data_IF_796882986283
#
_entry.id   IF_796882986283
#
_cell.length_a   1.000
_cell.length_b   1.000
_cell.length_c   1.000
_cell.angle_alpha   90.00
_cell.angle_beta   90.00
_cell.angle_gamma   90.00
#
_symmetry.space_group_name_H-M   'P 1'
#
loop_
_entity.id
_entity.type
_entity.pdbx_description
1 polymer ?
#
# COMPACT_ATOMS: atom_id res chain seq x y z
N UNK A 1 -32.60 6.52 0.98
CA UNK A 1 -32.49 5.19 1.09
C UNK A 1 -32.36 4.49 0.06
N UNK A 2 -33.35 5.17 -1.13
CA UNK A 2 -33.32 4.61 -2.26
C UNK A 2 -31.71 4.81 -3.44
N UNK A 3 -31.49 6.10 -3.34
CA UNK A 3 -30.15 6.55 -3.53
C UNK A 3 -28.75 5.56 -3.24
N UNK A 4 -28.91 5.70 -1.94
CA UNK A 4 -28.05 5.08 -1.48
C UNK A 4 -27.72 3.52 -1.58
N UNK A 5 -29.00 2.82 -1.96
CA UNK A 5 -29.00 1.57 -2.60
C UNK A 5 -28.40 1.49 -3.85
N UNK A 6 -28.51 2.12 -4.73
CA UNK A 6 -28.32 2.67 -6.37
C UNK A 6 -26.66 2.58 -6.16
N UNK A 7 -26.02 3.29 -5.60
CA UNK A 7 -24.81 3.69 -5.86
C UNK A 7 -23.80 2.23 -5.13
N UNK A 8 -24.69 1.64 -3.93
CA UNK A 8 -23.81 0.63 -3.60
C UNK A 8 -24.15 -0.84 -4.51
N UNK A 9 -24.89 -1.03 -5.25
CA UNK A 9 -25.33 -1.68 -6.29
C UNK A 9 -24.49 -1.65 -7.60
N UNK A 10 -24.22 -0.21 -7.98
CA UNK A 10 -23.20 -0.02 -8.69
C UNK A 10 -21.73 -0.55 -8.33
N UNK A 11 -21.37 -0.13 -7.03
CA UNK A 11 -20.11 -0.44 -6.88
C UNK A 11 -20.03 -2.23 -7.03
N UNK A 12 -21.05 -3.05 -6.15
CA UNK A 12 -20.99 -4.38 -6.35
C UNK A 12 -20.99 -5.16 -7.83
N UNK A 13 -21.15 -4.51 -8.61
CA UNK A 13 -21.43 -5.05 -10.53
C UNK A 13 -19.93 -4.90 -10.93
N UNK A 14 -18.82 -4.15 -10.41
CA UNK A 14 -17.60 -4.14 -10.83
C UNK A 14 -16.93 -4.92 -10.32
N UNK A 15 -17.08 -5.39 -9.39
CA UNK A 15 -16.29 -7.43 -9.28
C UNK A 15 -16.58 -8.18 -9.67
N UNK A 16 -17.10 -8.29 -10.66
CA UNK A 16 -17.34 -9.55 -11.18
C UNK A 16 -16.53 -10.54 -12.57
N UNK A 17 -15.62 -9.31 -12.84
CA UNK A 17 -15.34 -10.00 -14.31
C UNK A 17 -13.38 -10.56 -13.38
N UNK A 18 -13.85 -11.65 -13.44
CA UNK A 18 -12.87 -12.75 -13.17
C UNK A 18 -12.00 -13.27 -14.99
N UNK A 19 -10.97 -12.76 -15.24
CA UNK A 19 -9.74 -12.61 -16.06
C UNK A 19 -8.97 -14.11 -15.73
N UNK A 20 -9.16 -15.02 -16.54
CA UNK A 20 -8.25 -16.32 -16.25
C UNK A 20 -6.71 -15.90 -16.93
N UNK A 21 -6.25 -15.13 -16.28
CA UNK A 21 -4.89 -14.55 -17.11
C UNK A 21 -3.81 -14.82 -15.74
N UNK A 22 -2.54 -15.77 -16.16
CA UNK A 22 -1.49 -15.65 -15.53
C UNK A 22 -1.16 -14.26 -14.67
N UNK A 23 -0.95 -14.69 -13.43
CA UNK A 23 -0.67 -13.03 -12.97
C UNK A 23 0.45 -12.46 -12.87
N UNK A 24 1.24 -13.18 -14.05
CA UNK A 24 2.48 -12.57 -14.18
C UNK A 24 3.81 -13.00 -13.36
N UNK A 25 3.13 -13.90 -12.36
CA UNK A 25 4.18 -13.64 -10.81
C UNK A 25 5.37 -14.49 -11.51
N UNK A 26 6.49 -13.88 -11.35
CA UNK A 26 7.90 -14.11 -12.05
C UNK A 26 8.53 -13.13 -12.89
N UNK A 27 7.53 -12.11 -13.50
CA UNK A 27 8.03 -11.36 -14.97
C UNK A 27 8.90 -10.48 -14.35
N UNK A 28 8.61 -10.08 -12.89
CA UNK A 28 8.95 -8.62 -12.22
C UNK A 28 9.61 -9.02 -11.15
N UNK A 29 10.79 -8.74 -10.31
CA UNK A 29 11.63 -8.74 -9.16
C UNK A 29 10.94 -7.71 -8.20
N UNK A 30 11.91 -7.28 -7.17
CA UNK A 30 11.43 -6.32 -6.22
C UNK A 30 9.88 -6.74 -5.36
N UNK A 31 9.36 -7.81 -5.23
CA UNK A 31 8.07 -8.34 -4.85
C UNK A 31 7.28 -7.05 -3.93
N UNK A 32 8.50 -6.50 -2.83
CA UNK A 32 7.86 -5.64 -1.92
C UNK A 32 7.42 -4.90 -2.22
N UNK A 33 7.85 -3.96 -2.93
CA UNK A 33 7.47 -2.49 -3.38
C UNK A 33 6.00 -2.42 -3.99
N UNK A 34 5.65 -4.09 -4.21
CA UNK A 34 4.12 -4.30 -4.57
C UNK A 34 3.45 -4.54 -3.01
N UNK A 35 4.11 -4.76 -1.76
CA UNK A 35 3.23 -5.37 -0.94
C UNK A 35 2.79 -3.56 0.24
N UNK A 36 1.85 -4.04 0.47
CA UNK A 36 1.34 -2.82 1.75
C UNK A 36 1.96 -2.28 2.93
N UNK A 37 1.72 -1.31 3.25
CA UNK A 37 2.79 -0.43 3.93
C UNK A 37 2.51 0.12 5.06
N UNK A 38 1.07 -0.19 5.47
CA UNK A 38 0.09 0.37 6.46
C UNK A 38 -0.67 -0.86 6.87
N UNK A 39 -1.22 -1.00 8.25
CA UNK A 39 -2.56 -1.71 8.87
C UNK A 39 -3.97 -1.15 8.42
N UNK A 40 -3.96 0.29 8.36
CA UNK A 40 -5.12 1.00 7.49
C UNK A 40 -5.11 0.47 5.91
N UNK A 41 -3.98 0.85 5.11
CA UNK A 41 -4.40 0.67 4.22
C UNK A 41 -4.48 -1.21 3.42
N UNK A 42 -3.90 -1.92 4.23
CA UNK A 42 -3.80 -3.54 3.87
C UNK A 42 -5.37 -3.27 4.45
N UNK A 43 -5.80 -3.78 5.62
CA UNK A 43 -7.20 -4.19 5.80
C UNK A 43 -8.11 -2.90 5.22
N UNK A 44 -8.00 -2.35 3.91
CA UNK A 44 -8.74 -0.97 3.34
C UNK A 44 -8.58 -2.48 1.68
N UNK A 45 -8.16 -3.45 1.70
CA UNK A 45 -7.81 -4.29 0.67
C UNK A 45 -6.84 -3.20 -0.29
N UNK A 46 -6.16 -2.56 0.01
CA UNK A 46 -5.28 -1.68 -0.36
C UNK A 46 -5.93 -0.28 -1.41
N UNK A 47 -7.23 -0.53 -1.49
CA UNK A 47 -8.20 0.62 -2.46
C UNK A 47 -7.74 2.28 -1.66
N UNK A 48 -6.64 2.89 -1.73
CA UNK A 48 -5.76 4.13 -0.63
C UNK A 48 -5.42 4.96 -2.04
N UNK A 49 -5.54 4.73 -2.93
CA UNK A 49 -5.05 5.80 -3.74
C UNK A 49 -5.42 7.24 -3.70
N UNK A 50 -6.61 7.53 -3.46
CA UNK A 50 -7.30 8.32 -3.24
C UNK A 50 -8.07 8.78 -1.47
N UNK A 51 -7.28 7.66 -0.64
CA UNK A 51 -7.97 8.20 0.82
C UNK A 51 -6.54 7.86 1.34
N UNK A 52 -5.51 7.41 1.03
CA UNK A 52 -4.57 7.85 2.07
C UNK A 52 -4.53 9.03 3.07
N UNK A 53 -4.11 9.24 4.37
CA UNK A 53 -4.25 10.40 4.82
C UNK A 53 -3.16 10.48 5.51
N UNK A 54 -2.35 9.36 6.03
CA UNK A 54 -0.80 9.36 6.60
C UNK A 54 0.46 9.60 5.69
N UNK A 55 1.86 9.17 6.69
CA UNK A 55 2.82 8.93 5.72
C UNK A 55 2.90 8.03 4.95
N UNK A 56 2.36 7.07 4.59
CA UNK A 56 2.10 6.05 3.61
C UNK A 56 2.23 6.58 2.08
N UNK A 57 1.37 7.77 1.93
CA UNK A 57 0.78 8.55 0.83
C UNK A 57 2.65 8.46 -0.33
N UNK A 58 3.66 8.88 0.34
CA UNK A 58 5.23 8.44 -0.15
C UNK A 58 4.98 6.90 -1.07
N UNK A 59 4.44 6.30 -0.40
CA UNK A 59 4.12 4.62 -1.35
C UNK A 59 3.26 4.39 -2.34
N UNK A 60 1.93 5.12 -1.95
CA UNK A 60 0.44 5.05 -2.67
C UNK A 60 0.54 5.80 -3.93
N UNK A 61 0.55 7.36 -3.52
CA UNK A 61 -0.11 8.43 -4.28
C UNK A 61 0.93 9.67 -3.03
N UNK A 62 2.20 10.45 -4.17
CA UNK A 62 2.93 11.30 -3.35
C UNK A 62 2.11 12.50 -3.79
N UNK A 63 0.66 12.63 -4.17
CA UNK A 63 -0.30 13.96 -4.39
C UNK A 63 -1.22 13.93 -2.93
N UNK A 64 -1.05 12.49 -2.47
CA UNK A 64 -2.41 12.87 -0.77
C UNK A 64 -1.05 12.88 -0.18
N UNK A 65 -0.13 13.50 0.01
CA UNK A 65 1.19 13.94 1.26
C UNK A 65 0.15 15.11 1.91
N UNK A 66 -1.19 15.69 1.59
CA UNK A 66 -2.03 17.01 1.86
C UNK A 66 -3.03 16.60 2.45
N UNK A 67 -3.66 15.26 2.61
CA UNK A 67 -4.57 14.81 3.30
C UNK A 67 -3.95 14.90 4.91
N UNK A 68 -4.96 14.33 5.64
CA UNK A 68 -4.82 14.31 7.25
C UNK A 68 -4.07 15.64 7.78
N UNK A 69 -3.20 15.11 9.07
CA UNK A 69 -2.38 16.16 10.10
C UNK A 69 -1.30 16.67 9.19
N UNK A 70 -1.03 17.89 9.68
CA UNK A 70 -0.41 18.90 9.29
C UNK A 70 1.25 18.14 9.32
N UNK A 71 1.93 17.51 10.06
CA UNK A 71 2.87 16.29 10.48
C UNK A 71 2.44 14.74 10.82
N UNK A 72 2.77 13.85 10.36
CA UNK A 72 2.71 12.57 10.83
C UNK A 72 3.85 11.55 10.44
N UNK A 73 4.10 10.94 11.29
CA UNK A 73 4.72 9.57 11.60
C UNK A 73 4.41 8.48 11.67
N UNK A 74 4.73 7.57 11.19
CA UNK A 74 3.99 6.15 10.93
C UNK A 74 5.57 5.11 10.80
N UNK A 75 5.00 4.30 11.86
CA UNK A 75 6.19 2.63 11.64
C UNK A 75 5.48 1.44 11.51
N UNK A 76 5.30 0.47 10.79
CA UNK A 76 4.89 -0.42 10.38
C UNK A 76 5.75 -1.88 10.40
N UNK A 77 5.11 -2.72 11.14
CA UNK A 77 5.85 -4.39 11.48
C UNK A 77 4.41 -5.04 10.62
N UNK A 78 4.96 -5.53 9.27
CA UNK A 78 4.33 -7.23 8.67
C UNK A 78 4.43 -8.66 9.09
N UNK A 79 4.31 -8.93 9.66
CA UNK A 79 4.56 -10.38 8.90
C UNK A 79 4.11 -11.16 8.52
N UNK A 80 4.21 -11.74 7.29
CA UNK A 80 3.22 -12.29 6.18
C UNK A 80 3.83 -13.79 6.23
N UNK A 81 2.96 -14.60 5.39
CA UNK A 81 3.38 -16.19 5.45
C UNK A 81 5.07 -16.41 4.71
N UNK A 82 5.53 -17.70 5.30
CA UNK A 82 7.08 -17.95 4.41
C UNK A 82 8.17 -16.99 5.06
N UNK A 83 7.71 -16.68 6.18
CA UNK A 83 8.89 -15.56 7.30
C UNK A 83 8.95 -14.49 6.51
N UNK A 84 8.37 -14.02 5.47
CA UNK A 84 8.22 -12.62 5.11
C UNK A 84 7.93 -12.24 5.91
N UNK A 85 9.50 -11.06 6.32
CA UNK A 85 9.12 -9.71 7.50
C UNK A 85 8.94 -8.17 6.54
N UNK A 86 8.11 -7.44 6.89
CA UNK A 86 8.53 -6.30 6.56
C UNK A 86 8.26 -5.07 7.29
N UNK A 87 8.92 -3.73 7.34
CA UNK A 87 9.32 -2.89 8.22
C UNK A 87 9.03 -1.77 7.31
N UNK A 88 8.07 -0.37 7.40
CA UNK A 88 8.03 0.63 6.82
C UNK A 88 7.86 1.64 7.70
N UNK A 89 8.68 2.50 7.74
CA UNK A 89 8.92 3.65 8.46
C UNK A 89 8.38 5.06 7.51
N UNK A 90 7.66 5.75 8.01
CA UNK A 90 7.28 6.90 6.60
C UNK A 90 6.94 7.99 7.95
N UNK A 91 7.27 9.55 6.99
CA UNK A 91 7.22 10.60 8.03
C UNK A 91 6.44 11.99 6.46
N UNK A 92 5.74 12.60 6.79
CA UNK A 92 5.21 13.85 6.03
C UNK A 92 5.24 15.10 6.86
N UNK A 93 5.46 15.90 6.33
CA UNK A 93 5.11 17.14 6.71
C UNK A 93 4.39 18.09 5.46
N UNK A 94 3.22 18.74 5.60
CA UNK A 94 2.21 19.44 4.49
C UNK A 94 2.51 21.45 5.06
N UNK A 95 3.02 22.08 4.43
CA UNK A 95 2.22 23.31 4.20
C UNK A 95 1.26 23.88 3.12
N UNK A 96 0.77 25.08 3.27
CA UNK A 96 -0.44 25.17 2.22
C UNK A 96 -0.21 25.09 0.86
N UNK A 97 0.88 24.97 0.27
CA UNK A 97 1.80 25.21 -1.28
C UNK A 97 2.58 23.88 -1.76
N UNK A 98 3.17 23.23 -0.66
CA UNK A 98 4.72 22.08 -0.55
C UNK A 98 3.98 21.42 0.49
N UNK A 99 4.19 20.09 0.34
CA UNK A 99 4.00 19.07 1.31
C UNK A 99 5.41 17.94 0.87
N UNK A 100 6.27 17.58 1.89
CA UNK A 100 7.01 16.44 1.63
C UNK A 100 7.07 15.14 2.51
N UNK A 101 7.74 13.94 1.73
CA UNK A 101 8.15 13.18 2.60
C UNK A 101 9.05 12.14 2.85
N UNK A 102 9.38 11.21 3.49
CA UNK A 102 10.40 10.38 3.20
C UNK A 102 9.73 8.69 3.89
N UNK A 103 10.56 7.86 3.37
CA UNK A 103 9.90 6.51 3.60
C UNK A 103 11.13 5.94 3.76
N UNK A 104 11.28 4.54 4.53
CA UNK A 104 12.03 3.50 4.52
C UNK A 104 11.24 2.67 4.31
N UNK A 105 11.32 1.51 3.60
CA UNK A 105 11.07 0.23 3.30
C UNK A 105 11.65 -1.08 3.44
N UNK A 106 12.14 -1.78 4.43
CA UNK A 106 12.91 -2.90 4.62
C UNK A 106 11.80 -4.04 4.56
N UNK A 107 12.09 -5.13 3.23
CA UNK A 107 11.73 -6.44 3.64
C UNK A 107 12.88 -7.51 3.64
N UNK A 108 12.88 -8.38 4.20
CA UNK A 108 13.70 -9.65 4.64
C UNK A 108 13.00 -10.98 4.42
N UNK A 109 13.68 -11.78 4.42
CA UNK A 109 13.53 -13.39 4.48
C UNK A 109 14.73 -14.04 4.94
N UNK A 110 14.58 -14.61 6.15
CA UNK A 110 15.96 -14.77 6.63
C UNK A 110 15.72 -16.58 6.80
N UNK A 111 16.94 -17.39 7.37
CA UNK A 111 16.81 -18.90 7.97
C UNK A 111 16.45 -19.18 6.16
N UNK A 112 17.21 -18.88 5.10
CA UNK A 112 17.42 -19.50 3.84
C UNK A 112 18.47 -20.64 3.72
N UNK A 113 17.83 -21.51 3.80
CA UNK A 113 19.15 -22.97 3.91
C UNK A 113 19.73 -22.92 2.29
N UNK A 114 21.09 -23.01 2.79
CA UNK A 114 22.11 -22.98 1.73
C UNK A 114 21.67 -24.96 1.23
N UNK A 115 21.70 -25.24 0.65
CA UNK A 115 22.01 -26.75 0.16
C UNK A 115 22.39 -27.26 -2.13
N UNK A 116 23.91 -27.95 -1.28
CA UNK A 116 24.19 -28.28 -3.02
C UNK A 116 23.20 -29.37 -3.32
N UNK A 117 23.63 -30.24 -2.32
CA UNK A 117 22.71 -31.84 -2.38
C UNK A 117 21.53 -31.95 -1.70
N UNK A 118 20.71 -32.51 -1.40
CA UNK A 118 19.82 -33.47 -0.31
C UNK A 118 20.23 -33.76 0.75
N UNK A 119 19.93 -33.49 2.02
CA UNK A 119 20.62 -33.32 3.64
C UNK A 119 20.70 -32.73 4.15
N UNK A 120 21.55 -32.55 5.35
CA UNK A 120 21.92 -31.15 6.08
C UNK A 120 22.29 -30.01 5.11
N UNK A 121 21.50 -28.94 5.83
CA UNK A 121 22.02 -27.59 5.08
C UNK A 121 23.47 -27.40 5.32
N UNK A 122 24.53 -26.61 4.59
CA UNK A 122 25.22 -26.25 4.70
C UNK A 122 25.40 -25.13 5.49
N UNK A 123 24.38 -24.09 5.47
CA UNK A 123 24.08 -22.80 6.11
C UNK A 123 23.10 -22.03 6.10
N UNK A 124 22.87 -20.61 6.40
CA UNK A 124 21.81 -20.13 6.20
C UNK A 124 22.10 -18.59 5.75
N UNK A 125 21.36 -18.38 5.08
CA UNK A 125 21.53 -16.74 4.54
C UNK A 125 19.95 -15.53 4.58
N UNK A 126 20.08 -14.58 4.73
CA UNK A 126 18.93 -13.92 4.85
C UNK A 126 18.76 -12.83 3.52
N UNK A 127 17.96 -12.79 2.73
CA UNK A 127 17.71 -12.43 1.43
C UNK A 127 17.29 -11.06 2.16
N UNK A 128 17.47 -9.65 1.67
CA UNK A 128 16.77 -8.45 1.90
C UNK A 128 16.85 -7.17 1.04
N UNK A 129 15.64 -6.73 0.84
CA UNK A 129 14.87 -5.76 0.44
C UNK A 129 14.82 -4.27 0.51
N UNK A 130 15.76 -3.22 0.08
CA UNK A 130 15.28 -2.02 0.80
C UNK A 130 14.99 -1.03 -0.11
N UNK A 131 14.23 -0.26 0.23
CA UNK A 131 13.86 1.42 -0.44
C UNK A 131 13.93 2.64 0.18
N UNK A 132 15.03 3.55 -0.18
CA UNK A 132 14.48 4.99 0.12
C UNK A 132 13.88 6.06 -0.39
N UNK A 133 12.98 6.70 -0.19
CA UNK A 133 11.64 7.62 -0.71
C UNK A 133 11.74 9.07 -0.49
N UNK A 134 12.29 9.83 -1.17
CA UNK A 134 12.09 11.21 -1.12
C UNK A 134 10.74 11.33 -1.68
N UNK A 135 10.09 12.08 -1.05
CA UNK A 135 8.76 13.08 -2.00
C UNK A 135 8.30 14.56 -1.92
N UNK A 136 7.78 14.60 -3.19
CA UNK A 136 7.40 16.33 -2.99
C UNK A 136 5.83 16.14 -3.53
N UNK A 137 5.08 16.96 -3.15
CA UNK A 137 3.82 17.31 -3.13
C UNK A 137 3.39 18.75 -3.73
N UNK A 138 2.63 19.15 -4.68
CA UNK A 138 2.21 20.64 -4.90
C UNK A 138 1.03 20.71 -5.06
N UNK A 139 0.06 21.88 -4.03
CA UNK A 139 -1.08 22.07 -4.62
C UNK A 139 -1.02 22.88 -5.51
N UNK A 140 -1.76 22.65 -6.55
CA UNK A 140 -2.16 23.48 -7.46
C UNK A 140 -3.58 24.26 -7.50
N UNK A 141 -4.20 23.93 -6.53
CA UNK A 141 -5.45 24.75 -6.68
C UNK A 141 -5.71 23.76 -4.94
N UNK A 142 -7.13 24.47 -4.47
CA UNK A 142 -7.79 23.87 -3.46
C UNK A 142 -8.47 22.38 -3.56
N UNK A 143 -8.99 22.11 -4.66
CA UNK A 143 -8.90 20.57 -5.21
C UNK A 143 -7.97 19.68 -5.70
N UNK A 144 -6.92 20.17 -6.51
CA UNK A 144 -6.00 19.41 -7.29
C UNK A 144 -4.61 19.84 -6.50
N UNK A 145 -4.24 18.30 -6.78
CA UNK A 145 -2.79 18.24 -5.73
C UNK A 145 -2.32 17.27 -6.61
N UNK A 146 -0.18 17.34 -6.91
CA UNK A 146 0.36 16.93 -7.67
C UNK A 146 1.30 16.31 -6.67
N UNK A 147 2.58 15.15 -7.06
CA UNK A 147 3.17 14.64 -6.35
C UNK A 147 4.11 14.35 -6.96
N UNK A 148 5.66 13.83 -6.31
CA UNK A 148 6.47 13.00 -7.07
C UNK A 148 6.78 12.35 -6.00
N UNK A 149 7.67 11.22 -5.67
CA UNK A 149 8.58 10.40 -5.19
C UNK A 149 9.61 9.87 -5.96
N UNK A 150 10.98 10.24 -5.92
CA UNK A 150 12.47 9.61 -6.06
C UNK A 150 12.86 8.33 -5.32
N UNK A 151 12.92 7.50 -5.45
CA UNK A 151 13.58 6.58 -4.56
C UNK A 151 14.85 5.79 -5.01
N UNK A 152 15.46 5.72 -3.99
CA UNK A 152 16.71 4.42 -4.14
C UNK A 152 16.28 3.33 -3.37
N UNK A 153 16.62 2.06 -4.16
CA UNK A 153 16.67 0.41 -3.99
C UNK A 153 17.81 -0.48 -4.13
N UNK A 154 17.67 -1.41 -3.02
CA UNK A 154 18.81 -2.27 -2.66
C UNK A 154 18.45 -3.53 -2.50
N UNK A 155 19.05 -4.10 -3.27
CA UNK A 155 18.66 -5.59 -3.28
C UNK A 155 19.56 -6.53 -3.23
N UNK A 156 19.63 -7.64 -1.82
CA UNK A 156 20.69 -8.10 -1.79
C UNK A 156 20.36 -9.77 -1.51
N UNK A 157 20.59 -10.89 -2.15
CA UNK A 157 20.49 -12.11 -2.14
C UNK A 157 21.75 -13.16 -1.80
N UNK A 158 22.30 -13.54 -1.20
CA UNK A 158 23.24 -13.77 -0.40
C UNK A 158 24.44 -13.43 -0.16
N UNK A 159 25.06 -13.60 -1.63
CA UNK A 159 26.55 -13.18 -2.05
C UNK A 159 26.40 -12.01 -2.96
N UNK A 160 25.55 -11.44 -3.61
CA UNK A 160 25.16 -10.83 -4.89
C UNK A 160 23.79 -9.80 -4.26
N UNK A 161 24.46 -8.35 -4.78
CA UNK A 161 23.96 -7.48 -4.47
C UNK A 161 23.48 -6.37 -5.96
N UNK A 162 22.28 -5.35 -5.89
CA UNK A 162 22.37 -4.76 -7.03
C UNK A 162 21.55 -3.22 -6.52
N UNK A 163 21.59 -2.68 -7.14
CA UNK A 163 20.74 -1.33 -6.15
C UNK A 163 20.63 -0.06 -7.71
N UNK A 164 19.32 0.80 -7.26
CA UNK A 164 18.91 1.56 -8.47
C UNK A 164 17.55 2.44 -7.90
N UNK A 165 17.07 2.89 -8.96
CA UNK A 165 16.22 4.45 -9.06
C UNK A 165 15.19 4.06 -9.22
N UNK A 166 14.07 4.19 -9.11
CA UNK A 166 12.95 4.34 -9.28
C UNK A 166 11.90 6.04 -9.06
N UNK A 167 11.31 6.46 -9.67
CA UNK A 167 10.34 7.57 -9.81
C UNK A 167 8.76 6.89 -9.33
N UNK A 168 7.98 7.61 -8.87
CA UNK A 168 6.40 7.95 -8.60
C UNK A 168 6.30 9.49 -9.47
N UNK A 169 4.67 9.32 -9.79
CA UNK A 169 4.20 10.83 -10.14
C UNK A 169 2.91 10.16 -10.11
N UNK A 170 2.24 10.70 -9.26
CA UNK A 170 0.72 11.27 -8.55
C UNK A 170 0.01 12.30 -8.34
N UNK A 171 -1.32 12.21 -9.04
CA UNK A 171 -2.59 13.14 -9.09
C UNK A 171 -3.57 13.06 -7.75
N UNK A 172 -4.35 13.94 -7.13
CA UNK A 172 -4.97 13.77 -6.38
C UNK A 172 -6.08 15.19 -6.99
N UNK A 173 -7.43 14.73 -6.98
CA UNK A 173 -8.33 15.37 -7.14
C UNK A 173 -9.65 15.41 -5.67
N UNK A 174 -9.69 16.35 -4.77
CA UNK A 174 -10.76 16.43 -3.55
C UNK A 174 -11.60 17.44 -3.95
N UNK A 175 -12.62 17.11 -3.92
CA UNK A 175 -13.95 18.23 -3.63
C UNK A 175 -15.10 17.53 -2.76
N UNK A 176 -15.19 18.31 -1.94
CA UNK A 176 -16.23 17.90 -0.73
C UNK A 176 -16.34 16.58 0.25
N UNK A 177 -17.10 15.41 0.01
CA UNK A 177 -16.16 14.37 0.43
C UNK A 177 -15.98 13.23 -0.50
N UNK A 178 -15.91 13.60 -2.00
CA UNK A 178 -15.49 13.09 -2.49
C UNK A 178 -13.60 13.17 -3.25
N UNK A 179 -12.97 12.12 -3.90
CA UNK A 179 -11.75 12.00 -4.02
C UNK A 179 -11.51 10.81 -4.58
N UNK A 180 -10.73 11.65 -5.92
CA UNK A 180 -10.45 10.54 -6.64
C UNK A 180 -8.92 10.66 -7.06
N UNK A 181 -7.91 9.91 -6.86
CA UNK A 181 -6.37 9.54 -7.27
C UNK A 181 -6.06 8.50 -8.25
N UNK A 182 -4.78 9.31 -8.83
CA UNK A 182 -4.17 8.06 -10.07
C UNK A 182 -2.62 8.34 -9.00
N UNK A 183 -2.08 7.14 -9.42
CA UNK A 183 -0.43 7.05 -9.62
C UNK A 183 0.18 6.08 -10.71
N UNK A 184 1.47 6.44 -10.86
CA UNK A 184 1.87 5.92 -11.73
C UNK A 184 3.52 5.73 -10.76
N UNK A 185 3.49 4.39 -10.16
CA UNK A 185 4.89 4.08 -9.37
C UNK A 185 5.90 3.40 -10.15
N UNK A 186 7.29 3.20 -9.29
CA UNK A 186 7.85 2.24 -9.41
C UNK A 186 8.73 1.72 -10.65
N UNK A 187 8.90 3.36 -11.57
CA UNK A 187 9.40 3.41 -13.07
C UNK A 187 10.62 4.15 -12.65
N UNK A 188 11.87 3.05 -13.39
CA UNK A 188 12.99 3.24 -13.18
C UNK A 188 13.75 1.60 -13.57
N UNK A 189 15.16 1.51 -12.61
CA UNK A 189 16.19 0.51 -13.03
C UNK A 189 16.52 0.03 -12.12
N UNK A 190 17.01 -0.93 -12.01
CA UNK A 190 18.41 -1.42 -11.17
C UNK A 190 19.73 -2.02 -12.22
N UNK A 191 20.64 -1.85 -11.44
CA UNK A 191 21.78 -2.38 -11.69
C UNK A 191 21.73 -3.94 -11.55
N UNK A 192 22.65 -4.96 -12.44
CA UNK A 192 22.63 -5.94 -12.44
C UNK A 192 22.92 -6.75 -11.35
N UNK A 193 22.08 -8.02 -11.29
CA UNK A 193 22.11 -8.61 -9.83
C UNK A 193 22.80 -9.82 -10.18
N UNK A 194 24.19 -10.25 -10.43
CA UNK A 194 24.51 -10.84 -10.80
C UNK A 194 24.76 -10.84 -12.53
N UNK A 195 24.09 -11.51 -13.53
CA UNK A 195 24.43 -11.41 -14.75
C UNK A 195 22.58 -10.80 -15.23
N UNK A 196 22.14 -10.27 -14.67
CA UNK A 196 20.80 -9.88 -15.20
C UNK A 196 20.38 -8.69 -14.49
N UNK A 197 19.86 -7.74 -14.71
CA UNK A 197 19.12 -6.86 -14.01
C UNK A 197 17.57 -6.70 -13.53
N UNK A 198 17.42 -6.69 -12.39
CA UNK A 198 16.00 -7.45 -11.93
C UNK A 198 15.18 -5.57 -12.46
N UNK A 199 14.27 -6.43 -13.09
CA UNK A 199 12.87 -5.70 -13.58
C UNK A 199 12.21 -5.70 -12.46
N UNK A 200 11.74 -3.82 -12.89
CA UNK A 200 11.10 -3.18 -11.80
C UNK A 200 9.91 -3.19 -11.80
N UNK A 201 8.91 -3.52 -10.72
CA UNK A 201 7.21 -4.17 -10.93
C UNK A 201 6.61 -2.19 -11.19
N UNK A 202 6.78 -1.63 -12.25
CA UNK A 202 6.44 -0.56 -12.53
C UNK A 202 4.73 -0.70 -12.94
N UNK A 203 3.67 -0.11 -11.63
CA UNK A 203 2.60 -0.35 -11.94
C UNK A 203 1.63 0.67 -12.14
N UNK A 204 0.28 1.41 -12.61
CA UNK A 204 -0.59 2.10 -11.92
C UNK A 204 -1.60 1.82 -10.80
N UNK A 205 -2.07 2.58 -10.71
CA UNK A 205 -2.99 2.82 -9.78
C UNK A 205 -4.06 3.95 -9.78
N UNK A 206 -5.54 3.42 -9.60
CA UNK A 206 -6.56 4.98 -10.00
C UNK A 206 -7.41 4.82 -8.98
N UNK A 207 -8.18 5.73 -9.06
CA UNK A 207 -9.41 5.15 -8.11
C UNK A 207 -10.18 6.13 -7.30
N UNK A 208 -11.62 5.89 -6.47
CA UNK A 208 -12.03 7.03 -5.73
C UNK A 208 -12.05 6.41 -4.29
N UNK A 209 -12.88 7.56 -3.68
CA UNK A 209 -13.27 7.55 -2.24
C UNK A 209 -14.40 8.41 -1.83
N UNK A 210 -15.15 8.31 -1.37
CA UNK A 210 -16.13 8.68 -0.86
C UNK A 210 -16.13 8.32 0.88
N UNK A 211 -16.59 9.88 1.62
CA UNK A 211 -16.33 10.08 3.18
C UNK A 211 -17.99 10.26 3.28
N UNK A 212 -18.78 9.74 4.03
CA UNK A 212 -20.26 9.81 4.42
C UNK A 212 -20.32 10.41 6.28
N UNK A 213 -20.83 11.31 6.53
CA UNK A 213 -20.34 11.90 7.55
C UNK A 213 -22.15 11.12 8.75
N UNK A 214 -21.89 10.71 9.57
CA UNK A 214 -23.63 10.19 10.08
C UNK A 214 -23.48 11.15 11.35
N UNK A 215 -23.41 11.91 11.41
CA UNK A 215 -23.76 13.08 12.16
C UNK A 215 -24.64 12.90 13.45
N UNK A 216 -25.88 12.01 13.77
CA UNK A 216 -26.39 11.56 14.63
C UNK A 216 -25.84 10.63 15.90
N UNK A 217 -24.36 10.07 15.04
CA UNK A 217 -23.52 8.89 15.70
C UNK A 217 -22.49 9.41 16.03
N UNK A 218 -21.75 10.23 15.55
CA UNK A 218 -20.63 11.19 15.47
C UNK A 218 -19.28 10.26 14.98
N UNK A 219 -19.73 9.86 13.80
CA UNK A 219 -19.14 8.82 13.02
C UNK A 219 -19.10 9.23 11.57
N UNK A 220 -18.19 8.05 10.90
CA UNK A 220 -17.87 8.73 9.70
C UNK A 220 -17.66 7.38 8.81
N UNK A 221 -18.49 6.79 7.68
CA UNK A 221 -18.34 5.97 6.80
C UNK A 221 -17.16 6.48 5.63
N UNK A 222 -16.16 5.51 5.51
CA UNK A 222 -15.36 5.70 3.87
C UNK A 222 -15.46 4.49 2.85
N UNK A 223 -16.28 4.40 2.13
CA UNK A 223 -15.85 3.62 1.04
C UNK A 223 -14.88 4.22 0.30
N UNK A 224 -14.18 2.87 -0.69
CA UNK A 224 -13.25 3.34 -1.37
C UNK A 224 -13.01 2.10 -2.94
N UNK A 225 -12.37 2.37 -3.80
CA UNK A 225 -12.33 1.27 -5.00
C UNK A 225 -11.68 1.87 -5.65
N UNK A 226 -10.12 0.86 -6.25
CA UNK A 226 -9.14 1.04 -6.69
C UNK A 226 -8.90 -0.05 -8.12
N UNK A 227 -8.53 0.59 -9.24
CA UNK A 227 -7.77 -0.40 -10.03
C UNK A 227 -6.71 -0.33 -10.12
N UNK A 228 -5.99 -1.66 -9.67
CA UNK A 228 -4.48 -1.77 -9.80
C UNK A 228 -3.70 -2.65 -11.02
N UNK A 229 -2.74 -1.77 -11.69
CA UNK A 229 -1.76 -2.60 -12.45
C UNK A 229 -0.57 -2.68 -12.72
N UNK A 230 0.08 -3.66 -12.79
CA UNK A 230 1.40 -4.13 -12.66
C UNK A 230 1.33 -4.36 -14.14
N UNK A 231 2.57 -3.55 -14.94
CA UNK A 231 2.90 -3.46 -16.24
C UNK A 231 3.84 -4.80 -16.01
N UNK A 232 4.08 -5.38 -17.71
CA UNK A 232 5.02 -6.47 -18.05
C UNK A 232 4.53 -7.96 -17.54
N UNK A 233 2.91 -8.11 -17.89
CA UNK A 233 2.27 -9.20 -17.81
C UNK A 233 1.46 -9.54 -16.18
N UNK A 234 1.40 -8.68 -15.37
CA UNK A 234 0.71 -8.38 -14.22
C UNK A 234 -0.96 -8.56 -14.57
N UNK A 235 -1.62 -8.95 -13.87
CA UNK A 235 -3.37 -9.10 -13.94
C UNK A 235 -3.56 -7.40 -13.94
N UNK A 236 -5.03 -7.05 -13.90
CA UNK A 236 -5.55 -6.29 -13.59
C UNK A 236 -6.12 -6.55 -12.06
N UNK A 237 -5.92 -5.79 -11.05
CA UNK A 237 -6.67 -6.13 -9.99
C UNK A 237 -7.98 -4.88 -9.64
N UNK A 238 -9.32 -5.13 -8.93
CA UNK A 238 -9.69 -4.36 -8.23
C UNK A 238 -10.20 -4.52 -7.26
N UNK A 239 -9.84 -3.52 -6.49
CA UNK A 239 -9.49 -3.54 -4.54
C UNK A 239 -10.77 -2.55 -4.23
N UNK A 240 -11.47 -2.97 -3.10
CA UNK A 240 -12.52 -2.42 -2.70
C UNK A 240 -11.95 -2.27 -0.88
N UNK A 241 -12.71 -1.04 -0.17
CA UNK A 241 -12.69 -1.07 1.17
C UNK A 241 -13.46 -0.26 1.68
N UNK A 242 -13.81 -0.66 3.02
CA UNK A 242 -14.81 0.09 3.70
C UNK A 242 -13.95 0.23 4.93
N UNK A 243 -14.35 1.54 5.23
CA UNK A 243 -14.01 2.26 6.95
C UNK A 243 -14.93 2.87 7.43
N UNK A 244 -15.60 2.24 9.23
CA UNK A 244 -16.23 2.99 9.90
C UNK A 244 -15.61 3.28 11.15
N UNK A 245 -15.61 4.92 11.57
CA UNK A 245 -14.59 5.14 12.37
C UNK A 245 -15.96 5.72 13.45
N UNK A 246 -15.93 5.75 14.30
CA UNK A 246 -16.50 6.16 15.33
C UNK A 246 -16.09 6.94 16.72
N UNK A 247 -16.33 8.36 16.85
CA UNK A 247 -15.61 9.10 17.75
C UNK A 247 -14.83 9.27 17.64
N UNK A 248 -13.55 9.18 16.38
CA UNK A 248 -12.30 9.46 16.14
C UNK A 248 -11.65 8.30 17.26
N UNK A 249 -11.94 7.68 18.15
CA UNK A 249 -11.17 6.88 18.60
C UNK A 249 -11.04 5.18 18.35
N UNK A 250 -12.00 4.82 17.65
CA UNK A 250 -12.02 3.21 16.63
C UNK A 250 -12.46 3.03 15.39
N UNK A 251 -11.85 2.65 14.73
CA UNK A 251 -11.36 2.37 13.50
C UNK A 251 -11.99 1.14 13.23
N UNK A 252 -12.67 0.42 12.17
CA UNK A 252 -13.01 -1.17 11.84
C UNK A 252 -13.15 -0.87 10.47
N UNK A 253 -12.52 -1.79 9.98
CA UNK A 253 -12.19 -2.14 8.69
C UNK A 253 -12.33 -3.18 7.48
N UNK A 254 -12.62 -2.99 6.90
CA UNK A 254 -12.89 -4.19 5.90
C UNK A 254 -12.76 -3.92 4.09
N UNK A 255 -11.62 -5.11 3.90
CA UNK A 255 -11.11 -5.11 2.35
C UNK A 255 -11.70 -5.92 1.75
N UNK A 256 -11.33 -6.07 0.25
CA UNK A 256 -11.89 -6.94 -0.60
C UNK A 256 -10.59 -7.08 -2.44
N UNK A 257 -10.03 -7.84 -2.21
CA UNK A 257 -9.08 -7.96 -3.42
C UNK A 257 -9.15 -8.84 -4.25
N UNK A 258 -9.45 -8.00 -5.54
CA UNK A 258 -10.33 -9.14 -6.52
C UNK A 258 -8.67 -9.55 -8.05
N UNK A 259 -9.00 -10.81 -8.18
CA UNK A 259 -7.79 -10.93 -9.35
C UNK A 259 -6.39 -11.61 -8.52
N UNK A 260 -6.58 -11.73 -7.22
CA UNK A 260 -5.16 -12.65 -6.52
C UNK A 260 -6.03 -14.04 -6.11
N UNK A 261 -5.38 -14.70 -6.59
CA UNK A 261 -5.40 -16.42 -6.68
C UNK A 261 -5.44 -16.30 -4.85
N UNK A 262 -4.61 -16.29 -4.08
CA UNK A 262 -4.10 -16.86 -2.78
C UNK A 262 -4.90 -16.07 -1.53
N UNK A 263 -5.32 -14.66 -2.16
CA UNK A 263 -6.18 -14.10 -0.99
C UNK A 263 -7.10 -13.10 -1.12
N UNK A 264 -8.27 -12.67 -0.71
CA UNK A 264 -9.09 -11.54 -1.06
C UNK A 264 -9.70 -10.85 0.12
N UNK A 265 -9.73 -11.58 1.25
CA UNK A 265 -10.53 -10.57 1.95
C UNK A 265 -9.45 -9.91 3.40
N UNK A 266 -9.65 -8.94 3.75
CA UNK A 266 -8.85 -7.88 4.27
C UNK A 266 -9.80 -7.67 5.09
N UNK A 267 -9.08 -7.41 6.56
CA UNK A 267 -9.98 -6.70 7.89
C UNK A 267 -9.21 -6.24 9.02
N UNK A 268 -9.49 -5.57 9.25
CA UNK A 268 -8.45 -4.27 10.90
C UNK A 268 -9.24 -3.46 11.61
N UNK A 269 -8.70 -3.04 12.75
CA UNK A 269 -8.94 -2.75 13.62
C UNK A 269 -8.26 -1.73 14.07
N UNK A 270 -8.37 -0.01 14.52
CA UNK A 270 -7.51 0.99 14.52
C UNK A 270 -8.36 1.35 16.04
N UNK A 271 -7.57 2.04 16.93
CA UNK A 271 -7.30 2.94 17.98
C UNK A 271 -6.89 4.14 18.06
N UNK A 272 -7.24 5.06 18.09
CA UNK A 272 -6.92 6.79 18.48
C UNK A 272 -7.16 7.24 19.67
N UNK A 273 -5.85 7.64 20.26
CA UNK A 273 -5.82 8.02 21.21
C UNK A 273 -4.99 9.77 21.32
N UNK A 274 -5.86 10.87 21.33
CA UNK A 274 -5.21 12.29 20.86
C UNK A 274 -4.25 12.15 19.47
N UNK A 275 -2.87 12.02 19.74
CA UNK A 275 -2.23 12.27 18.06
C UNK A 275 -1.62 10.80 18.12
N UNK A 276 -1.94 10.01 18.51
CA UNK A 276 -1.41 8.45 18.79
C UNK A 276 -2.21 7.58 18.09
N UNK A 277 -2.33 6.58 16.88
CA UNK A 277 -2.69 5.70 16.30
C UNK A 277 -2.22 4.35 16.74
N UNK A 278 -2.94 3.17 17.04
CA UNK A 278 -2.40 1.99 16.87
C UNK A 278 -3.28 1.31 15.86
N UNK A 279 -2.71 0.79 15.02
CA UNK A 279 -3.60 -0.22 13.82
C UNK A 279 -3.25 -1.66 13.68
N UNK A 280 -4.29 -1.97 13.33
CA UNK A 280 -4.06 -3.59 13.11
C UNK A 280 -4.61 -4.23 11.75
N UNK A 281 -4.00 -5.15 11.11
CA UNK A 281 -4.59 -5.64 9.99
C UNK A 281 -4.32 -7.30 10.29
N UNK A 282 -5.45 -7.77 9.46
CA UNK A 282 -5.41 -9.30 9.08
C UNK A 282 -5.93 -9.98 7.76
N UNK A 283 -4.79 -10.54 7.21
CA UNK A 283 -5.11 -11.10 5.89
C UNK A 283 -4.78 -12.12 6.04
N UNK A 284 -6.00 -13.30 5.79
CA UNK A 284 -6.23 -14.94 5.64
C UNK A 284 -5.71 -15.01 4.21
N UNK A 285 -4.81 -16.18 3.96
CA UNK A 285 -4.35 -16.56 2.78
C UNK A 285 -4.90 -17.89 2.07
N UNK A 286 -5.54 -18.58 1.12
CA UNK A 286 -6.25 -19.24 0.14
C UNK A 286 -5.14 -20.69 1.29
N UNK A 287 -5.54 -21.65 0.09
CA UNK A 287 -4.87 -23.24 0.46
C UNK A 287 -3.53 -23.52 1.53
N UNK A 288 -4.33 -23.12 2.82
CA UNK A 288 -3.63 -23.52 4.25
C UNK A 288 -2.40 -22.89 4.26
N UNK A 289 -1.98 -21.63 3.06
CA UNK A 289 -1.25 -20.63 3.39
C UNK A 289 -0.55 -19.90 4.70
N UNK A 290 -1.56 -19.58 5.49
CA UNK A 290 -1.97 -18.75 6.84
C UNK A 290 -2.13 -17.64 7.27
N UNK A 291 -2.07 -16.89 7.48
CA UNK A 291 -2.04 -15.45 7.24
C UNK A 291 -1.18 -14.27 7.41
N UNK A 292 -1.55 -13.35 7.33
CA UNK A 292 -0.70 -12.14 7.53
C UNK A 292 -1.32 -11.42 9.08
N UNK A 293 -0.37 -10.99 9.83
CA UNK A 293 -0.79 -9.72 10.83
C UNK A 293 0.27 -8.25 10.53
N UNK A 294 -0.50 -7.97 10.50
CA UNK A 294 0.22 -6.17 10.31
C UNK A 294 -0.09 -5.22 11.93
N UNK A 295 0.93 -4.76 12.40
CA UNK A 295 0.79 -3.73 13.53
C UNK A 295 1.25 -2.01 12.57
N UNK A 296 0.42 -1.33 13.24
CA UNK A 296 0.98 0.49 12.63
C UNK A 296 1.08 1.02 13.87
N UNK A 297 1.82 1.96 14.69
CA UNK A 297 1.54 2.96 15.24
C UNK A 297 1.96 4.42 14.44
N UNK A 298 0.98 4.59 14.42
CA UNK A 298 1.35 6.53 13.93
C UNK A 298 1.06 7.41 15.04
N UNK A 299 1.55 8.36 14.55
CA UNK A 299 1.22 9.66 15.24
C UNK A 299 1.20 10.98 14.51
N UNK A 300 0.61 12.09 14.48
CA UNK A 300 -0.29 13.24 13.70
C UNK A 300 0.01 14.71 14.46
N UNK A 301 0.12 15.41 14.34
CA UNK A 301 0.24 16.78 14.67
C UNK A 301 -0.43 17.89 13.75
#
# INVERSE_FOLDING_TARGET
MKVLVKYVSLLLLITAVSFTQNDGTGNTGLAFLKLGVTSRSISLGEAVVSSTNDASATHYNPAALFNGTKMNLVFMHNEQILGVRTEFFGAKMKGDKFAFGLSLNNTSVDKIEIREIPGEPLGEFTAQNFAFGLSAGYKVNNMLSIGVTGKFIYEKIYVDNASGFAFDIGGLYVKDNLSIGAAFTNFGSMTELRNEATKMPSALRFGGSYSIILVGMSSRLLVAADGYKVFDGGKFHANTGAEFQYKDFLALRVGYQSGYENKSITTGIGLKYKSVSLDYAFVPYKYSLGSSHTITLATGF
#
